data_IF_741750140196
#
_entry.id   IF_741750140196
#
_cell.length_a   1.000
_cell.length_b   1.000
_cell.length_c   1.000
_cell.angle_alpha   90.00
_cell.angle_beta   90.00
_cell.angle_gamma   90.00
#
_symmetry.space_group_name_H-M   'P 1'
#
loop_
_entity.id
_entity.type
_entity.pdbx_description
1 polymer ?
#
# COMPACT_ATOMS: atom_id res chain seq x y z
N UNK A 1 -5.03 9.54 -15.08
CA UNK A 1 -4.52 9.75 -16.48
C UNK A 1 -2.73 10.25 -16.51
N UNK A 2 -2.72 10.99 -15.03
CA UNK A 2 -1.16 11.35 -14.96
C UNK A 2 -0.08 10.40 -14.34
N UNK A 3 -0.43 9.40 -13.80
CA UNK A 3 0.16 8.40 -12.79
C UNK A 3 0.23 7.27 -13.64
N UNK A 4 -0.77 7.13 -15.03
CA UNK A 4 -0.65 6.00 -16.00
C UNK A 4 0.74 6.92 -17.02
N UNK A 5 0.76 7.88 -17.11
CA UNK A 5 1.85 8.58 -17.87
C UNK A 5 3.66 8.02 -17.28
N UNK A 6 3.47 8.67 -15.97
CA UNK A 6 4.21 8.67 -14.89
C UNK A 6 5.11 6.77 -15.05
N UNK A 7 3.95 5.44 -14.87
CA UNK A 7 4.48 4.43 -14.94
C UNK A 7 4.96 3.91 -16.39
N UNK A 8 4.15 4.87 -17.24
CA UNK A 8 4.56 4.39 -18.64
C UNK A 8 5.86 4.48 -19.03
N UNK A 9 6.61 6.31 -18.89
CA UNK A 9 7.69 6.69 -18.78
C UNK A 9 8.64 5.67 -18.50
N UNK A 10 8.89 5.33 -17.41
CA UNK A 10 9.60 4.40 -16.85
C UNK A 10 9.50 2.73 -16.93
N UNK A 11 8.03 2.35 -17.59
CA UNK A 11 7.85 0.92 -17.23
C UNK A 11 7.68 0.71 -18.27
N UNK A 12 7.51 1.07 -19.25
CA UNK A 12 7.63 1.53 -20.61
C UNK A 12 5.70 0.92 -21.50
N UNK A 13 5.01 0.76 -20.37
CA UNK A 13 3.57 0.14 -20.21
C UNK A 13 3.10 0.93 -18.48
N UNK A 14 1.82 1.65 -18.95
CA UNK A 14 1.26 1.93 -17.96
C UNK A 14 0.43 0.87 -16.69
N UNK A 15 0.14 -0.05 -17.60
CA UNK A 15 -0.66 -1.87 -16.77
C UNK A 15 0.45 -2.66 -17.46
N UNK A 16 0.72 -3.37 -16.46
CA UNK A 16 1.88 -4.33 -16.51
C UNK A 16 3.10 -4.64 -17.04
N UNK A 17 3.75 -3.01 -16.33
CA UNK A 17 4.82 -2.87 -16.48
C UNK A 17 6.29 -2.98 -16.41
N UNK A 18 7.15 -3.83 -18.05
CA UNK A 18 8.05 -4.20 -18.80
C UNK A 18 9.44 -3.54 -18.13
N UNK A 19 9.51 -2.35 -17.91
CA UNK A 19 10.83 -1.43 -18.08
C UNK A 19 11.56 -2.30 -16.70
N UNK A 20 11.20 -2.95 -15.37
CA UNK A 20 11.75 -3.22 -14.89
C UNK A 20 12.71 -4.63 -14.61
N UNK A 21 13.96 -4.25 -14.36
CA UNK A 21 14.83 -5.74 -14.30
C UNK A 21 15.36 -5.98 -13.86
N UNK A 22 16.02 -7.26 -13.46
CA UNK A 22 17.08 -7.73 -12.16
C UNK A 22 18.54 -6.30 -12.39
N UNK A 23 18.74 -6.01 -11.50
CA UNK A 23 19.74 -4.59 -11.02
C UNK A 23 19.24 -3.36 -11.88
N UNK A 24 18.13 -3.35 -11.80
CA UNK A 24 17.36 -1.69 -12.28
C UNK A 24 16.50 -2.05 -13.21
N UNK A 25 16.96 -1.12 -14.49
CA UNK A 25 15.86 -0.73 -15.45
C UNK A 25 16.25 -0.90 -16.75
N UNK A 26 15.52 -1.69 -17.67
CA UNK A 26 15.93 -1.48 -19.04
C UNK A 26 16.48 -0.69 -19.94
N UNK A 27 15.96 0.78 -19.34
CA UNK A 27 15.96 1.99 -19.56
C UNK A 27 15.93 3.09 -18.59
N UNK A 28 16.69 4.02 -18.49
CA UNK A 28 16.25 4.95 -17.71
C UNK A 28 15.45 6.18 -18.16
N UNK A 29 14.79 6.99 -17.42
CA UNK A 29 13.62 8.02 -17.82
C UNK A 29 14.59 9.00 -18.88
N UNK A 30 13.50 9.40 -20.41
CA UNK A 30 14.18 10.52 -21.28
C UNK A 30 14.04 11.65 -20.49
N UNK A 31 15.18 12.63 -20.65
CA UNK A 31 14.78 13.99 -20.21
C UNK A 31 13.81 14.70 -20.23
N UNK A 32 13.92 14.67 -21.59
CA UNK A 32 12.93 15.51 -22.11
C UNK A 32 11.31 14.84 -21.76
N UNK A 33 10.91 13.56 -21.43
CA UNK A 33 9.59 13.15 -20.78
C UNK A 33 9.55 13.38 -19.29
N UNK A 34 10.88 13.53 -18.80
CA UNK A 34 10.78 14.47 -17.71
C UNK A 34 10.56 16.00 -17.26
N UNK A 35 10.88 16.41 -18.18
CA UNK A 35 10.86 17.80 -17.87
C UNK A 35 9.09 17.95 -18.84
N UNK A 36 8.28 17.36 -19.62
CA UNK A 36 7.20 17.58 -20.17
C UNK A 36 6.33 16.99 -19.15
N UNK A 37 6.63 15.94 -18.22
CA UNK A 37 5.67 15.72 -17.05
C UNK A 37 5.82 16.87 -15.76
N UNK A 38 6.92 17.48 -15.61
CA UNK A 38 7.14 17.69 -14.23
C UNK A 38 5.76 18.97 -14.36
N UNK A 39 5.46 19.61 -15.51
CA UNK A 39 4.39 20.90 -15.19
C UNK A 39 3.07 20.18 -14.85
N UNK A 40 2.62 18.74 -15.16
CA UNK A 40 1.74 17.98 -15.18
C UNK A 40 1.44 17.65 -14.01
N UNK A 41 2.62 17.27 -13.05
CA UNK A 41 2.95 16.44 -11.87
C UNK A 41 2.16 17.78 -10.54
N UNK A 42 3.32 19.26 -11.26
CA UNK A 42 2.84 20.32 -9.71
C UNK A 42 1.26 20.40 -10.17
N UNK A 43 0.92 21.02 -11.27
CA UNK A 43 -0.50 20.93 -11.11
C UNK A 43 -1.33 20.03 -10.70
N UNK A 44 -0.89 18.72 -10.70
CA UNK A 44 -1.77 18.08 -10.35
C UNK A 44 -1.44 17.58 -8.63
N UNK A 45 -0.12 18.15 -8.35
CA UNK A 45 0.13 18.65 -6.76
C UNK A 45 -0.70 19.17 -6.37
N UNK A 46 -0.97 20.60 -6.95
CA UNK A 46 -1.95 21.59 -6.49
C UNK A 46 -3.52 21.35 -6.04
N UNK A 47 -4.05 20.45 -6.71
CA UNK A 47 -5.51 20.38 -7.33
C UNK A 47 -5.53 19.30 -5.97
N UNK A 48 -4.51 18.22 -5.96
CA UNK A 48 -4.46 17.21 -5.00
C UNK A 48 -4.62 17.94 -3.13
N UNK A 49 -4.25 18.72 -3.63
CA UNK A 49 -4.11 19.88 -1.94
C UNK A 49 -5.56 20.22 -1.69
N UNK A 50 -5.84 20.59 -2.48
CA UNK A 50 -7.11 21.02 -2.63
C UNK A 50 -8.42 20.57 -2.26
N UNK A 51 -8.15 19.38 -3.15
CA UNK A 51 -9.13 18.28 -2.89
C UNK A 51 -9.13 17.74 -1.57
N UNK A 52 -7.47 17.21 -0.90
CA UNK A 52 -7.71 16.56 0.68
C UNK A 52 -7.96 17.48 1.35
N UNK A 53 -7.94 19.03 1.28
CA UNK A 53 -9.29 19.62 2.13
C UNK A 53 -10.43 19.69 2.29
N UNK A 54 -10.74 19.43 0.70
CA UNK A 54 -12.25 18.97 0.42
C UNK A 54 -12.83 17.96 1.23
N UNK A 55 -11.92 17.07 1.28
CA UNK A 55 -12.62 15.51 1.46
C UNK A 55 -13.11 15.60 2.90
N UNK A 56 -11.75 16.20 3.96
CA UNK A 56 -11.42 16.27 5.30
C UNK A 56 -12.82 17.13 5.63
N UNK A 57 -13.05 18.39 5.05
CA UNK A 57 -14.23 19.31 5.37
C UNK A 57 -16.02 18.93 5.13
N UNK A 58 -15.95 18.04 3.55
CA UNK A 58 -16.90 18.26 2.98
C UNK A 58 -17.53 16.29 3.18
N UNK A 59 -16.92 15.73 3.58
CA UNK A 59 -17.24 14.13 3.64
C UNK A 59 -17.87 13.46 5.14
N UNK A 60 -18.48 12.84 5.57
CA UNK A 60 -19.39 12.37 6.55
C UNK A 60 -17.93 11.23 6.82
N UNK A 61 -17.52 11.61 8.52
CA UNK A 61 -16.84 10.04 8.70
C UNK A 61 -17.32 9.06 9.62
N UNK A 62 -18.51 8.31 9.85
CA UNK A 62 -18.48 7.54 10.81
C UNK A 62 -17.74 7.49 12.13
N UNK A 63 -18.26 7.45 12.72
CA UNK A 63 -17.70 6.97 13.92
C UNK A 63 -17.29 5.55 14.08
N UNK A 64 -16.65 4.44 13.96
CA UNK A 64 -15.73 3.49 14.17
C UNK A 64 -14.87 3.04 14.50
N UNK A 65 -14.29 3.26 15.87
CA UNK A 65 -13.14 3.52 16.33
C UNK A 65 -13.02 2.12 17.15
N UNK A 66 -12.03 1.29 16.50
CA UNK A 66 -11.30 -0.33 17.00
C UNK A 66 -10.20 -0.16 17.49
N UNK A 67 -8.98 -0.71 18.32
CA UNK A 67 -7.97 -0.62 19.19
C UNK A 67 -7.37 -1.77 17.65
N UNK A 68 -6.62 -0.84 16.47
CA UNK A 68 -6.09 -1.33 15.49
C UNK A 68 -4.47 -1.98 15.86
N UNK A 69 -4.31 -2.55 15.29
CA UNK A 69 -2.72 -3.24 15.81
C UNK A 69 -2.38 -2.73 14.23
N UNK A 70 -1.81 -1.20 14.15
CA UNK A 70 -1.80 -0.68 12.33
C UNK A 70 0.23 -1.45 12.15
N UNK A 71 0.14 -2.34 10.65
CA UNK A 71 1.92 -2.61 10.54
C UNK A 71 1.68 -1.81 9.35
N UNK A 72 3.18 -1.38 9.46
CA UNK A 72 3.79 -0.78 7.98
C UNK A 72 5.64 -1.07 7.79
N UNK A 73 5.92 -0.55 6.82
CA UNK A 73 7.73 -0.24 6.78
C UNK A 73 7.69 0.86 7.38
N UNK A 74 8.72 1.11 7.84
CA UNK A 74 9.61 2.04 9.12
C UNK A 74 10.71 2.39 8.97
N UNK A 75 10.96 2.79 7.41
CA UNK A 75 12.71 3.30 7.50
C UNK A 75 13.10 4.29 8.17
N UNK A 76 14.16 4.62 8.51
CA UNK A 76 14.56 6.04 9.54
C UNK A 76 14.64 7.30 8.74
N UNK A 77 14.84 7.14 7.70
CA UNK A 77 14.84 8.79 6.81
C UNK A 77 13.41 8.82 5.71
N UNK A 78 12.94 8.60 5.47
CA UNK A 78 12.49 8.84 4.01
C UNK A 78 10.50 8.20 4.91
N UNK A 79 9.45 8.41 3.99
CA UNK A 79 7.89 7.94 4.36
C UNK A 79 8.01 6.73 3.40
N UNK A 80 7.42 5.30 4.26
CA UNK A 80 7.83 4.02 3.69
C UNK A 80 6.69 3.88 2.05
N UNK A 81 7.95 3.52 1.03
CA UNK A 81 7.31 2.98 0.32
C UNK A 81 7.93 1.57 -0.52
N UNK A 82 9.35 1.60 -0.35
CA UNK A 82 10.07 0.40 -0.68
C UNK A 82 11.17 -0.13 0.20
N UNK A 83 11.54 0.71 1.37
CA UNK A 83 12.36 0.33 2.34
C UNK A 83 12.04 0.24 3.92
N UNK A 84 12.41 -0.37 4.65
CA UNK A 84 12.13 0.10 5.90
C UNK A 84 12.01 -1.38 6.46
N UNK A 85 12.34 -1.58 8.22
CA UNK A 85 11.74 -2.44 8.66
C UNK A 85 10.52 -2.36 8.73
N UNK A 86 9.81 -3.77 9.39
CA UNK A 86 8.38 -4.15 9.19
C UNK A 86 8.22 -3.84 10.85
N UNK A 87 7.36 -2.50 11.11
CA UNK A 87 7.07 -2.45 12.72
C UNK A 87 5.25 -2.52 12.80
N UNK A 88 5.02 -2.69 14.00
CA UNK A 88 3.70 -1.93 14.14
C UNK A 88 3.43 -1.30 15.50
N UNK A 89 2.54 -0.42 15.52
CA UNK A 89 2.15 0.40 16.98
C UNK A 89 2.05 -0.39 17.95
N UNK A 90 2.10 -1.70 17.77
CA UNK A 90 2.18 -2.84 19.17
C UNK A 90 3.26 -3.49 19.29
N UNK A 91 4.40 -2.95 18.76
CA UNK A 91 5.62 -3.56 19.78
C UNK A 91 6.18 -4.83 18.66
N UNK A 92 5.62 -5.20 17.37
CA UNK A 92 6.24 -5.78 16.71
C UNK A 92 7.32 -4.56 15.63
N UNK A 93 8.69 -5.24 15.88
CA UNK A 93 9.86 -5.09 14.67
C UNK A 93 10.70 -6.25 14.48
N UNK A 94 10.31 -6.15 12.55
CA UNK A 94 11.01 -7.38 12.22
C UNK A 94 12.00 -7.25 11.19
N UNK A 95 12.83 -7.73 10.47
CA UNK A 95 13.59 -7.58 9.20
C UNK A 95 12.50 -8.20 8.41
N UNK A 96 12.89 -7.69 6.91
CA UNK A 96 11.85 -8.35 5.35
C UNK A 96 12.28 -9.84 6.06
N UNK A 97 13.38 -10.34 6.17
CA UNK A 97 13.63 -12.12 6.14
C UNK A 97 12.98 -12.08 7.15
N UNK A 98 12.36 -11.82 8.13
CA UNK A 98 11.74 -12.28 9.62
C UNK A 98 10.28 -12.45 9.58
N UNK A 99 9.90 -12.20 8.44
CA UNK A 99 8.55 -11.67 8.33
C UNK A 99 7.31 -12.76 8.52
N UNK A 100 8.28 -13.90 8.44
CA UNK A 100 6.84 -15.65 8.80
C UNK A 100 7.51 -15.82 9.58
N UNK A 101 8.21 -14.96 10.55
CA UNK A 101 8.53 -16.11 11.95
C UNK A 101 7.40 -15.30 13.02
N UNK A 102 6.79 -13.95 12.52
CA UNK A 102 5.84 -13.38 12.92
C UNK A 102 4.40 -13.34 12.49
N UNK A 103 3.87 -13.81 11.14
CA UNK A 103 2.98 -13.69 10.26
C UNK A 103 2.74 -14.65 9.87
N UNK A 104 1.44 -15.34 10.28
CA UNK A 104 0.86 -16.67 9.92
C UNK A 104 -0.14 -16.33 8.79
N UNK A 105 -0.19 -17.33 8.30
CA UNK A 105 -1.79 -16.88 6.97
C UNK A 105 -2.42 -18.16 7.20
N UNK A 106 -3.79 -18.22 7.25
CA UNK A 106 -4.63 -18.98 7.78
C UNK A 106 -6.20 -19.15 6.33
N UNK A 107 -6.17 -20.07 6.37
CA UNK A 107 -7.65 -20.24 5.50
C UNK A 107 -8.42 -20.69 6.19
N UNK A 108 -9.65 -19.68 5.78
CA UNK A 108 -11.27 -19.70 6.59
C UNK A 108 -12.33 -20.57 5.67
N UNK A 109 -12.82 -21.17 6.17
CA UNK A 109 -14.38 -22.09 5.69
C UNK A 109 -14.87 -21.07 4.59
N UNK A 110 -15.45 -19.91 5.26
CA UNK A 110 -16.47 -18.59 4.34
C UNK A 110 -15.42 -17.78 3.08
N UNK A 111 -14.23 -17.76 2.68
CA UNK A 111 -13.11 -17.11 2.22
C UNK A 111 -12.71 -18.02 1.61
N UNK A 112 -12.48 -17.65 0.30
CA UNK A 112 -11.18 -17.98 -0.96
C UNK A 112 -9.87 -17.10 -0.52
N UNK A 113 -9.66 -16.55 0.06
CA UNK A 113 -8.65 -15.41 0.77
C UNK A 113 -8.02 -15.69 1.91
N UNK A 114 -6.36 -15.98 1.87
CA UNK A 114 -6.59 -16.61 2.78
C UNK A 114 -6.42 -15.04 4.23
N UNK A 115 -6.17 -15.24 5.01
CA UNK A 115 -6.14 -14.26 5.96
C UNK A 115 -5.01 -14.58 6.96
N UNK A 116 -4.10 -13.27 6.81
CA UNK A 116 -3.37 -13.29 7.70
C UNK A 116 -3.51 -12.95 9.36
N UNK A 117 -2.15 -12.99 10.17
CA UNK A 117 -2.46 -12.19 11.54
C UNK A 117 -1.01 -12.36 11.97
N UNK A 118 -0.69 -11.22 12.94
CA UNK A 118 0.82 -11.86 13.98
C UNK A 118 -0.09 -12.71 14.85
N UNK A 119 1.07 -13.94 14.88
CA UNK A 119 1.06 -14.88 15.32
C UNK A 119 1.00 -14.61 16.75
N UNK A 120 -0.10 -15.22 17.57
CA UNK A 120 -0.29 -14.79 19.22
C UNK A 120 -1.10 -13.55 19.45
N UNK A 121 -0.97 -12.68 18.51
CA UNK A 121 -1.99 -11.50 18.61
C UNK A 121 -3.17 -11.12 17.65
N UNK A 122 -3.42 -11.64 16.64
CA UNK A 122 -4.09 -11.79 15.75
C UNK A 122 -4.54 -10.80 15.02
N UNK A 123 -5.29 -9.91 14.26
CA UNK A 123 -5.61 -9.61 13.11
C UNK A 123 -4.93 -8.26 13.22
N UNK A 124 -4.47 -7.71 12.53
CA UNK A 124 -3.74 -6.07 12.23
C UNK A 124 -4.49 -5.42 10.63
N UNK A 125 -3.74 -3.99 10.51
CA UNK A 125 -4.23 -3.26 9.39
C UNK A 125 -3.11 -2.54 8.84
N UNK A 126 -3.27 -2.75 7.79
CA UNK A 126 -1.84 -2.49 6.79
C UNK A 126 -2.55 -1.30 5.25
N UNK A 127 -2.18 -0.56 4.98
CA UNK A 127 -2.13 0.59 3.83
C UNK A 127 -2.05 2.20 4.73
N UNK A 128 -2.49 3.17 3.57
CA UNK A 128 -2.64 4.38 3.88
C UNK A 128 -3.31 4.80 5.72
N UNK A 129 -3.73 4.14 6.32
CA UNK A 129 -3.88 4.84 7.17
C UNK A 129 -3.08 4.53 8.41
N UNK A 130 -2.63 3.15 8.18
CA UNK A 130 -1.64 1.98 9.12
C UNK A 130 -0.13 3.00 9.01
N UNK A 131 0.55 2.95 7.30
CA UNK A 131 1.66 4.01 6.80
C UNK A 131 1.71 5.65 7.98
N UNK A 132 0.58 6.29 7.59
CA UNK A 132 0.36 7.63 8.20
C UNK A 132 0.61 7.79 9.57
N UNK A 133 0.09 7.06 10.61
CA UNK A 133 -0.40 6.67 11.85
C UNK A 133 1.15 6.39 12.71
N UNK A 134 2.43 5.44 11.68
CA UNK A 134 3.57 4.98 12.01
C UNK A 134 4.69 6.18 11.70
N UNK A 135 4.31 6.97 10.58
CA UNK A 135 5.40 7.70 9.94
C UNK A 135 5.06 8.74 9.41
N UNK A 136 4.33 9.63 9.99
CA UNK A 136 3.60 11.10 9.89
C UNK A 136 4.52 11.59 9.73
N UNK A 137 5.52 11.59 10.59
CA UNK A 137 6.87 12.72 10.77
C UNK A 137 7.71 12.37 9.81
N UNK A 138 7.55 11.65 8.93
CA UNK A 138 8.16 11.06 7.47
C UNK A 138 7.44 11.73 5.95
N UNK A 139 6.53 12.56 6.25
CA UNK A 139 5.98 13.12 5.27
C UNK A 139 6.38 13.93 4.73
N UNK A 140 6.49 13.96 2.70
CA UNK A 140 6.96 15.47 1.98
C UNK A 140 6.70 16.28 3.25
N UNK A 141 7.53 17.88 2.94
CA UNK A 141 6.72 18.86 3.02
C UNK A 141 5.20 18.98 2.97
N UNK A 142 5.01 19.47 1.45
CA UNK A 142 4.08 19.67 0.92
C UNK A 142 2.21 18.85 1.96
N UNK A 143 3.07 17.34 1.88
CA UNK A 143 1.96 16.55 2.55
C UNK A 143 1.36 16.96 4.22
N UNK A 144 2.71 16.94 4.84
CA UNK A 144 3.12 17.50 6.38
C UNK A 144 2.46 18.97 6.73
N UNK A 145 2.21 19.76 5.70
CA UNK A 145 1.53 21.15 5.82
C UNK A 145 0.38 20.63 5.88
N UNK A 146 -0.10 20.40 5.49
CA UNK A 146 -1.34 19.91 5.31
C UNK A 146 -2.32 19.21 6.15
N UNK A 147 -1.71 18.22 6.90
CA UNK A 147 -1.87 17.13 8.00
C UNK A 147 -2.46 18.43 9.33
N UNK A 148 -1.63 19.20 9.91
CA UNK A 148 -2.58 20.13 10.67
C UNK A 148 -4.16 20.56 10.57
N UNK A 149 -4.15 21.05 9.50
CA UNK A 149 -5.69 21.62 8.82
C UNK A 149 -6.41 20.53 8.31
N UNK A 150 -6.46 19.32 7.74
CA UNK A 150 -7.19 18.19 7.80
C UNK A 150 -6.71 17.62 9.34
N UNK A 151 -6.33 17.35 10.29
CA UNK A 151 -6.87 16.99 11.24
C UNK A 151 -7.58 18.43 12.54
N UNK A 152 -7.13 19.57 12.12
CA UNK A 152 -8.17 20.28 12.56
C UNK A 152 -9.95 20.20 12.11
N UNK A 153 -9.76 20.21 10.56
CA UNK A 153 -11.19 20.36 10.00
C UNK A 153 -11.76 18.37 10.52
N UNK A 154 -11.46 17.46 10.63
CA UNK A 154 -11.87 16.42 11.14
C UNK A 154 -12.05 16.16 12.65
N UNK A 155 -11.71 17.20 13.03
CA UNK A 155 -11.98 17.04 14.76
C UNK A 155 -10.86 16.21 15.61
N UNK A 156 -10.11 16.02 14.84
CA UNK A 156 -9.26 14.85 15.71
C UNK A 156 -7.91 14.87 15.28
N UNK A 157 -6.51 14.60 16.21
CA UNK A 157 -5.70 14.31 16.01
C UNK A 157 -4.84 12.70 15.56
N UNK A 158 -3.86 12.66 15.29
CA UNK A 158 -3.23 11.74 14.82
C UNK A 158 -2.90 10.66 16.56
N UNK A 159 -3.20 9.43 16.51
CA UNK A 159 -3.42 8.33 16.07
C UNK A 159 -4.54 7.87 15.35
N UNK A 160 -4.95 7.77 13.81
CA UNK A 160 -6.48 7.60 14.01
C UNK A 160 -6.48 6.19 13.77
N UNK A 161 -7.64 5.80 14.96
CA UNK A 161 -8.23 4.53 14.80
C UNK A 161 -9.56 4.25 14.82
N UNK A 162 -9.84 4.93 13.23
CA UNK A 162 -10.98 4.44 12.54
C UNK A 162 -10.68 4.43 11.01
N UNK A 163 -11.22 3.34 10.59
CA UNK A 163 -11.03 2.78 9.56
C UNK A 163 -11.57 3.56 8.01
N UNK A 164 -12.76 4.58 8.45
CA UNK A 164 -13.18 5.69 7.54
C UNK A 164 -12.06 6.68 7.13
N UNK A 165 -11.25 6.73 8.04
CA UNK A 165 -10.42 7.84 7.96
C UNK A 165 -9.50 7.83 6.72
N UNK A 166 -9.81 6.28 6.65
CA UNK A 166 -8.51 5.59 5.81
C UNK A 166 -8.24 6.78 4.25
N UNK A 167 -9.72 7.17 3.66
CA UNK A 167 -9.62 8.02 2.38
C UNK A 167 -8.88 8.96 2.84
N UNK A 168 -8.80 10.08 3.82
CA UNK A 168 -7.76 11.27 3.83
C UNK A 168 -6.57 10.81 4.13
N UNK A 169 -6.41 9.70 4.81
CA UNK A 169 -4.89 9.52 4.75
C UNK A 169 -4.52 8.74 3.46
N UNK A 170 -5.05 8.39 2.28
CA UNK A 170 -5.22 8.01 1.42
C UNK A 170 -4.64 9.38 0.33
N UNK A 171 -5.87 10.47 0.93
CA UNK A 171 -5.31 11.87 0.09
C UNK A 171 -4.22 12.32 0.53
N UNK A 172 -3.70 12.60 1.54
CA UNK A 172 -2.62 13.09 2.10
C UNK A 172 -1.20 11.94 1.48
N UNK A 173 -1.63 10.46 0.86
CA UNK A 173 -0.36 10.15 0.50
C UNK A 173 -0.27 10.38 -0.76
N UNK A 174 -1.34 10.52 -1.53
CA UNK A 174 -0.99 10.76 -3.33
C UNK A 174 -0.41 12.72 -3.17
N UNK A 175 -0.72 13.13 -2.57
CA UNK A 175 0.19 14.35 -2.30
C UNK A 175 1.53 14.30 -1.80
N UNK A 176 1.70 13.59 -0.56
CA UNK A 176 2.87 13.26 -0.76
C UNK A 176 3.88 12.59 -1.75
N UNK A 177 2.98 11.41 -2.51
CA UNK A 177 3.92 10.43 -3.94
C UNK A 177 3.41 12.15 -4.94
N UNK A 178 2.80 12.98 -5.39
CA UNK A 178 2.79 13.93 -6.23
C UNK A 178 3.97 14.62 -6.06
N UNK A 179 4.05 15.07 -5.00
CA UNK A 179 5.07 15.93 -4.91
C UNK A 179 6.98 15.28 -4.53
N UNK A 180 6.85 14.15 -3.99
CA UNK A 180 8.20 13.16 -4.21
C UNK A 180 8.29 13.08 -6.34
N UNK A 181 7.10 13.27 -6.74
CA UNK A 181 7.40 12.88 -8.00
C UNK A 181 7.75 14.44 -8.54
N UNK A 182 7.35 14.84 -8.03
CA UNK A 182 7.76 16.63 -8.67
C UNK A 182 9.34 16.71 -8.74
N UNK A 183 9.96 16.71 -6.88
CA UNK A 183 11.37 16.52 -6.64
C UNK A 183 12.04 15.32 -7.20
N UNK A 184 11.31 14.46 -7.82
CA UNK A 184 12.18 13.20 -8.49
C UNK A 184 12.17 14.01 -10.16
N UNK A 185 11.75 14.82 -10.41
CA UNK A 185 11.60 15.32 -11.92
C UNK A 185 12.36 16.42 -12.43
N UNK A 186 11.98 17.14 -11.10
CA UNK A 186 12.82 18.54 -11.04
C UNK A 186 14.35 18.44 -11.31
N UNK A 187 14.65 18.94 -12.61
CA UNK A 187 16.57 18.71 -12.78
C UNK A 187 16.47 17.18 -13.10
N UNK A 188 16.01 16.70 -13.24
CA UNK A 188 16.50 14.95 -13.81
C UNK A 188 17.36 14.82 -14.43
N UNK A 189 18.56 14.21 -14.02
CA UNK A 189 19.33 13.86 -14.92
C UNK A 189 19.58 11.81 -14.79
N UNK A 190 19.65 11.20 -16.24
CA UNK A 190 19.44 10.14 -16.20
C UNK A 190 21.35 9.15 -15.42
N UNK A 191 20.52 8.50 -14.84
CA UNK A 191 22.10 7.97 -14.05
C UNK A 191 23.03 7.40 -15.30
N UNK A 192 23.98 7.29 -14.83
CA UNK A 192 25.23 6.31 -15.82
C UNK A 192 25.16 5.34 -16.39
N UNK A 193 24.06 4.38 -15.69
CA UNK A 193 23.82 3.36 -15.85
C UNK A 193 22.28 2.62 -15.51
N UNK A 194 21.57 2.41 -15.76
CA UNK A 194 20.03 1.97 -15.68
C UNK A 194 19.67 0.98 -14.74
N UNK A 195 21.14 0.26 -15.32
CA UNK A 195 21.18 -1.55 -14.75
C UNK A 195 22.00 -1.71 -14.35
N UNK A 196 22.54 -2.69 -13.03
CA UNK A 196 23.88 -3.41 -13.10
C UNK A 196 23.71 -5.26 -13.68
N UNK A 197 24.77 -5.45 -13.95
CA UNK A 197 24.87 -6.99 -14.38
C UNK A 197 25.03 -7.83 -13.78
N UNK A 198 24.11 -8.48 -13.30
CA UNK A 198 24.38 -9.83 -11.95
C UNK A 198 24.29 -10.94 -12.76
N UNK A 199 24.63 -11.76 -12.07
CA UNK A 199 24.55 -13.41 -12.01
C UNK A 199 24.25 -13.90 -11.37
N UNK A 200 23.10 -14.87 -11.81
CA UNK A 200 22.31 -15.81 -11.14
C UNK A 200 23.28 -16.38 -10.37
N UNK A 201 21.96 -16.76 -9.21
CA UNK A 201 23.06 -17.82 -8.08
C UNK A 201 21.89 -18.73 -7.11
N UNK A 202 22.15 -19.38 -6.83
CA UNK A 202 20.82 -20.25 -5.73
C UNK A 202 20.95 -19.35 -4.40
N UNK A 203 19.26 -19.43 -3.87
CA UNK A 203 19.36 -18.19 -2.97
C UNK A 203 18.01 -17.87 -2.01
N UNK A 204 18.00 -17.34 -0.87
CA UNK A 204 16.38 -17.14 -0.73
C UNK A 204 16.82 -15.39 -0.27
N UNK A 205 15.42 -14.91 -0.94
CA UNK A 205 15.02 -13.71 -1.06
C UNK A 205 13.47 -12.80 -0.28
N UNK A 206 13.69 -12.40 0.19
CA UNK A 206 12.55 -11.92 0.69
C UNK A 206 12.27 -10.35 1.07
N UNK A 207 11.61 -9.39 0.88
CA UNK A 207 11.03 -8.03 0.91
C UNK A 207 9.55 -7.91 0.99
N UNK A 208 9.30 -6.60 0.98
CA UNK A 208 8.06 -5.96 1.10
C UNK A 208 8.18 -4.91 0.84
N UNK A 209 7.36 -4.33 0.03
CA UNK A 209 6.97 -3.27 -0.51
C UNK A 209 5.58 -2.69 -0.40
N UNK A 210 5.65 -1.31 -0.12
CA UNK A 210 4.13 -0.60 0.45
C UNK A 210 3.41 -0.68 -0.85
N UNK A 211 2.83 -1.09 -1.49
CA UNK A 211 1.61 -0.93 -2.26
C UNK A 211 0.80 -0.27 -1.75
N UNK A 212 -0.41 0.61 -2.68
CA UNK A 212 -1.25 1.16 -2.44
C UNK A 212 -2.03 1.16 -0.93
N UNK A 213 -2.41 -0.16 -1.36
CA UNK A 213 -3.58 -0.91 -0.08
C UNK A 213 -2.80 -1.59 1.22
N UNK A 214 -1.23 -1.67 1.05
CA UNK A 214 -0.73 -1.96 2.40
C UNK A 214 0.77 -2.44 1.91
N UNK A 215 1.28 -2.90 2.73
CA UNK A 215 2.29 -3.74 2.44
C UNK A 215 2.01 -5.19 1.75
N UNK A 216 2.84 -5.23 0.49
CA UNK A 216 3.07 -6.43 -0.28
C UNK A 216 3.98 -6.81 0.11
N UNK A 217 4.33 -8.34 0.51
CA UNK A 217 5.52 -9.19 0.69
C UNK A 217 5.60 -10.18 0.60
N UNK A 218 6.90 -10.37 0.02
CA UNK A 218 6.97 -11.45 -1.08
C UNK A 218 8.66 -12.57 -0.57
N UNK A 219 8.67 -14.15 -1.17
CA UNK A 219 9.61 -14.67 -0.82
C UNK A 219 9.90 -15.35 -1.91
N UNK A 220 11.01 -15.56 -2.65
CA UNK A 220 11.79 -16.44 -3.70
C UNK A 220 12.56 -17.40 -3.29
N UNK A 221 12.49 -18.28 -4.08
CA UNK A 221 13.79 -19.29 -3.84
C UNK A 221 14.45 -19.33 -4.86
N UNK A 222 15.49 -19.28 -5.62
CA UNK A 222 16.03 -19.56 -6.58
C UNK A 222 17.55 -20.35 -6.80
N UNK A 223 17.05 -21.37 -8.17
CA UNK A 223 18.26 -22.12 -8.38
C UNK A 223 19.89 -21.44 -8.78
N UNK A 224 20.50 -22.15 -9.00
CA UNK A 224 21.94 -21.49 -9.81
C UNK A 224 22.07 -20.89 -10.64
N UNK A 225 20.59 -21.24 -11.88
CA UNK A 225 20.69 -20.87 -12.89
C UNK A 225 19.34 -20.14 -12.80
N UNK A 226 19.20 -19.83 -11.85
CA UNK A 226 18.12 -18.15 -11.94
C UNK A 226 16.69 -18.92 -11.51
N UNK A 227 16.64 -20.34 -11.79
CA UNK A 227 15.15 -20.66 -12.16
C UNK A 227 14.33 -20.48 -11.03
N UNK A 228 13.33 -20.20 -10.57
CA UNK A 228 12.46 -20.01 -9.41
C UNK A 228 11.96 -21.27 -9.00
N UNK A 229 12.36 -21.48 -7.87
CA UNK A 229 11.94 -23.32 -6.84
C UNK A 229 10.34 -23.27 -6.17
N UNK A 230 10.40 -21.77 -5.24
CA UNK A 230 9.20 -21.75 -4.28
C UNK A 230 9.16 -20.16 -4.75
N UNK A 231 7.84 -19.46 -4.59
CA UNK A 231 7.63 -18.54 -4.37
C UNK A 231 6.31 -18.43 -3.32
N UNK A 232 6.40 -17.37 -2.67
CA UNK A 232 5.49 -17.10 -1.57
C UNK A 232 4.92 -15.55 -1.78
N UNK A 233 3.38 -15.32 -2.07
CA UNK A 233 3.26 -13.86 -1.80
C UNK A 233 2.08 -13.64 -1.30
N UNK A 234 2.09 -12.47 -0.15
CA UNK A 234 0.97 -12.31 0.97
C UNK A 234 1.23 -10.69 0.54
N UNK A 235 -0.29 -10.71 -0.05
CA UNK A 235 -0.80 -9.60 -0.90
C UNK A 235 -0.92 -8.51 0.13
N UNK A 236 -1.54 -7.38 -0.08
CA UNK A 236 -2.09 -6.46 1.29
C UNK A 236 -3.22 -6.74 1.43
N UNK A 237 -4.52 -7.10 0.41
CA UNK A 237 -5.73 -7.29 1.06
C UNK A 237 -5.98 -8.68 1.78
N UNK A 238 -5.06 -9.49 1.14
CA UNK A 238 -5.61 -10.38 2.49
C UNK A 238 -5.24 -10.33 3.69
N UNK A 239 -3.89 -9.60 3.79
CA UNK A 239 -3.63 -9.05 5.35
C UNK A 239 -4.62 -8.87 6.21
N UNK A 240 -5.18 -7.58 5.06
CA UNK A 240 -6.76 -6.83 5.84
C UNK A 240 -7.88 -8.03 6.05
N UNK A 241 -8.23 -8.85 5.91
CA UNK A 241 -9.13 -9.24 5.23
C UNK A 241 -9.94 -10.12 6.66
N UNK A 242 -9.20 -10.35 7.29
CA UNK A 242 -9.50 -10.29 9.08
C UNK A 242 -10.04 -8.85 9.93
N UNK A 243 -9.37 -7.82 9.65
CA UNK A 243 -9.81 -6.82 10.25
C UNK A 243 -11.17 -6.60 9.38
N UNK A 244 -11.48 -6.48 8.02
CA UNK A 244 -12.59 -5.73 7.14
C UNK A 244 -13.77 -6.76 8.00
N UNK A 245 -13.62 -8.32 8.00
CA UNK A 245 -14.52 -9.09 8.90
C UNK A 245 -15.01 -8.50 10.18
N UNK A 246 -14.32 -8.22 11.51
CA UNK A 246 -14.06 -7.78 12.61
C UNK A 246 -14.70 -6.42 12.84
N UNK A 247 -14.49 -5.41 11.75
CA UNK A 247 -14.89 -4.20 11.69
C UNK A 247 -16.40 -4.39 11.08
N UNK A 248 -16.62 -5.06 9.95
CA UNK A 248 -18.36 -5.17 9.34
C UNK A 248 -19.40 -5.81 10.87
N UNK A 249 -18.36 -7.10 11.81
CA UNK A 249 -18.89 -7.68 12.83
C UNK A 249 -19.25 -6.39 13.98
N UNK A 250 -18.10 -5.61 14.00
CA UNK A 250 -19.08 -4.11 15.19
C UNK A 250 -20.36 -3.42 14.61
N UNK A 251 -19.51 -2.98 12.61
CA UNK A 251 -20.72 -2.07 12.34
C UNK A 251 -22.13 -2.81 12.16
N UNK A 252 -22.16 -4.29 12.07
CA UNK A 252 -23.33 -5.08 11.87
C UNK A 252 -24.62 -4.99 13.40
N UNK A 253 -24.09 -4.49 14.87
CA UNK A 253 -24.52 -4.34 15.85
C UNK A 253 -24.99 -3.31 15.59
N UNK A 254 -24.64 -2.29 15.18
CA UNK A 254 -24.91 -0.98 15.06
C UNK A 254 -26.08 -1.17 13.92
N UNK A 255 -26.04 -1.25 13.17
CA UNK A 255 -27.35 -1.41 11.56
C UNK A 255 -28.74 -2.72 11.99
N UNK A 256 -28.93 -3.63 13.56
CA UNK A 256 -29.79 -4.41 13.57
C UNK A 256 -31.12 -3.88 12.97
N UNK A 257 -31.64 -2.66 13.23
CA UNK A 257 -32.75 -1.64 13.28
C UNK A 257 -32.76 -1.36 11.60
N UNK A 258 -31.94 -1.28 10.97
CA UNK A 258 -31.54 -0.34 9.90
C UNK A 258 -32.29 -1.83 9.05
N UNK A 259 -33.05 -0.56 7.97
CA UNK A 259 -33.35 -1.59 6.55
C UNK A 259 -32.03 -2.48 6.19
N UNK A 260 -32.05 -3.40 5.70
CA UNK A 260 -31.85 -4.47 4.57
C UNK A 260 -30.64 -3.76 3.33
N UNK A 261 -31.55 -2.82 2.76
CA UNK A 261 -30.99 -2.22 1.56
C UNK A 261 -29.50 -0.91 2.44
N UNK A 262 -30.10 -0.19 3.28
CA UNK A 262 -29.59 0.98 3.82
C UNK A 262 -28.03 0.23 4.47
N UNK A 263 -28.45 -0.92 5.34
CA UNK A 263 -27.34 -1.43 5.88
C UNK A 263 -26.12 -2.28 5.14
N UNK A 264 -26.71 -3.13 4.02
CA UNK A 264 -25.65 -3.56 3.11
C UNK A 264 -24.50 -1.91 2.34
N UNK A 265 -25.37 -0.88 1.99
CA UNK A 265 -24.80 0.08 1.77
C UNK A 265 -23.74 0.60 2.69
N UNK A 266 -23.96 0.94 3.77
CA UNK A 266 -22.78 0.83 4.98
C UNK A 266 -22.03 -0.31 5.26
N UNK A 267 -22.21 -1.36 5.16
CA UNK A 267 -21.36 -2.33 5.05
C UNK A 267 -20.61 -2.44 3.97
N UNK A 268 -21.05 -2.16 2.40
CA UNK A 268 -20.06 -1.74 1.08
C UNK A 268 -19.02 -0.42 1.34
N UNK A 269 -19.50 0.45 2.01
CA UNK A 269 -18.73 1.79 2.61
C UNK A 269 -17.20 1.00 3.30
N UNK A 270 -18.09 0.77 4.39
CA UNK A 270 -16.72 -0.20 5.28
C UNK A 270 -15.93 -0.86 4.94
N UNK A 271 -16.21 -1.81 3.94
CA UNK A 271 -15.40 -2.64 2.72
C UNK A 271 -14.64 -1.69 2.59
N UNK A 272 -15.15 -0.85 1.15
CA UNK A 272 -14.22 0.15 0.16
C UNK A 272 -13.50 0.82 0.39
N UNK A 273 -13.27 1.39 2.27
CA UNK A 273 -12.22 2.44 2.91
C UNK A 273 -11.12 1.73 2.97
N UNK A 274 -11.10 0.06 2.82
CA UNK A 274 -10.16 -1.04 3.23
C UNK A 274 -8.90 -0.61 1.35
N UNK A 275 -10.18 0.04 0.18
CA UNK A 275 -9.82 -0.11 -1.09
C UNK A 275 -9.50 -1.55 -1.66
N UNK A 276 -10.27 -2.41 -0.91
CA UNK A 276 -9.80 -4.25 -1.52
C UNK A 276 -9.44 -4.33 -3.09
N UNK A 277 -8.69 -4.84 -3.09
CA UNK A 277 -8.64 -5.84 -4.63
C UNK A 277 -8.52 -7.10 -4.08
N UNK A 278 -9.74 -7.40 -4.71
CA UNK A 278 -9.98 -8.91 -4.33
C UNK A 278 -9.42 -9.68 -5.31
N UNK A 279 -9.47 -9.58 -6.41
CA UNK A 279 -8.49 -10.04 -7.54
C UNK A 279 -6.48 -10.40 -7.25
N UNK A 280 -6.48 -9.55 -6.25
CA UNK A 280 -5.10 -9.85 -6.02
C UNK A 280 -4.44 -10.28 -4.43
N UNK A 281 -6.20 -10.52 -3.79
CA UNK A 281 -5.85 -11.17 -2.44
C UNK A 281 -6.39 -12.81 -2.83
N UNK A 282 -6.54 -13.48 -3.77
CA UNK A 282 -7.04 -14.78 -4.67
C UNK A 282 -5.78 -14.68 -5.52
N UNK A 283 -4.73 -16.07 -5.42
CA UNK A 283 -4.12 -16.49 -6.48
C UNK A 283 -4.94 -18.11 -6.85
N UNK A 284 -5.43 -18.33 -7.87
CA UNK A 284 -6.22 -19.64 -8.30
C UNK A 284 -5.17 -19.58 -10.02
N UNK A 285 -4.27 -20.78 -10.14
CA UNK A 285 -3.90 -21.85 -11.05
C UNK A 285 -4.53 -23.28 -11.50
N UNK A 286 -4.92 -22.84 -12.32
CA UNK A 286 -5.34 -24.38 -13.02
C UNK A 286 -4.42 -24.77 -13.91
N UNK A 287 -3.07 -25.93 -13.74
CA UNK A 287 -2.53 -26.17 -14.29
C UNK A 287 -2.81 -28.25 -14.72
N UNK A 288 -2.91 -28.36 -16.12
CA UNK A 288 -2.92 -29.33 -16.55
C UNK A 288 -1.82 -29.37 -17.25
N UNK A 289 -0.64 -30.71 -17.09
CA UNK A 289 0.65 -30.79 -17.80
C UNK A 289 0.53 -32.39 -18.40
N UNK A 290 0.29 -31.88 -19.60
CA UNK A 290 0.45 -32.77 -20.76
C UNK A 290 1.85 -33.00 -21.21
N UNK A 291 2.39 -34.49 -20.98
CA UNK A 291 3.53 -35.23 -21.19
C UNK A 291 3.50 -35.09 -22.65
N UNK A 292 4.10 -35.03 -23.32
CA UNK A 292 3.95 -35.58 -25.08
C UNK A 292 5.54 -35.84 -25.24
#
# INVERSE_FOLDING_TARGET
KLGNALVASLGGRAVHPVGVCVGGFYSALDPGDAARLLPEVRACLDDMCELTLFLAEKLDYPDLERDYEFLALCPDDQYPMNLGRIRSNKGLDVENGEFLSAIEERHVKHSNALHASIKGRGSYVVGPLARLNLNAEKLHPRAAELLPRVCDLLGRSLPWKNNFLSLPARALETVHALAVAADLLDGYEPPARSRIPLRARAGLGSHGTEAPRGICWHQYRTGEDGSIQDAMIIPPTSQNQASIEEDLRVLANRLAETPDEEAALRCEQLIRNYDPCISCSVHFLQFERIRR
#
